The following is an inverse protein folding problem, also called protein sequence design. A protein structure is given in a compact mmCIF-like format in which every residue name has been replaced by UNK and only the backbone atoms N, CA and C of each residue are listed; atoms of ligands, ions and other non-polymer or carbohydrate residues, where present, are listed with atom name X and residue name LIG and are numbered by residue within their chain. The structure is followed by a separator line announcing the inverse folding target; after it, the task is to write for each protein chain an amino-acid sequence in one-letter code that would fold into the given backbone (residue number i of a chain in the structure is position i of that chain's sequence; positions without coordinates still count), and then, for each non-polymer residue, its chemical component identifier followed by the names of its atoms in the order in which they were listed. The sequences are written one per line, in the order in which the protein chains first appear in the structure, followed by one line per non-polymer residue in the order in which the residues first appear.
data_IF_977589753714
#
_entry.id   IF_977589753714
#
_cell.length_a   1.000
_cell.length_b   1.000
_cell.length_c   1.000
_cell.angle_alpha   90.00
_cell.angle_beta   90.00
_cell.angle_gamma   90.00
#
_symmetry.space_group_name_H-M   'P 1'
#
loop_
_entity.id
_entity.type
_entity.pdbx_description
1 polymer ?
#
# COMPACT_ATOMS: atom_id res chain seq x y z
N UNK A 1 -8.42 9.76 4.92
CA UNK A 1 -7.91 9.45 4.24
C UNK A 1 -9.10 8.05 3.67
N UNK A 2 -9.34 7.93 2.26
CA UNK A 2 -10.33 6.62 1.76
C UNK A 2 -9.51 6.02 0.75
N UNK A 3 -9.38 4.62 1.05
CA UNK A 3 -8.55 3.51 0.52
C UNK A 3 -9.65 2.49 0.25
N UNK A 4 -9.96 2.15 -1.26
CA UNK A 4 -10.49 0.86 -1.76
C UNK A 4 -9.81 -0.35 -2.47
N UNK A 5 -10.20 -1.04 -2.18
CA UNK A 5 -9.20 -2.61 -3.14
C UNK A 5 -10.41 -3.63 -3.59
N UNK A 6 -10.24 -3.70 -5.32
CA UNK A 6 -11.83 -4.65 -5.61
C UNK A 6 -11.01 -5.96 -5.96
N UNK A 7 -10.99 -7.07 -5.23
CA UNK A 7 -10.91 -8.31 -5.47
C UNK A 7 -11.64 -8.69 -6.80
N UNK A 8 -10.76 -9.41 -7.89
CA UNK A 8 -11.21 -9.66 -8.77
C UNK A 8 -11.47 -11.20 -8.26
N UNK A 9 -11.23 -12.40 -7.56
CA UNK A 9 -11.41 -13.42 -7.41
C UNK A 9 -12.79 -13.55 -6.71
N UNK A 10 -13.41 -13.05 -5.76
CA UNK A 10 -14.69 -13.09 -5.41
C UNK A 10 -15.44 -11.95 -6.00
N UNK A 11 -15.04 -10.91 -6.73
CA UNK A 11 -15.99 -9.92 -6.95
C UNK A 11 -16.18 -8.63 -5.62
N UNK A 12 -15.14 -8.71 -4.67
CA UNK A 12 -15.96 -8.20 -3.55
C UNK A 12 -15.00 -6.67 -3.61
N UNK A 13 -15.56 -5.61 -3.18
CA UNK A 13 -14.94 -4.78 -2.78
C UNK A 13 -14.69 -4.53 -1.01
N UNK A 14 -13.35 -3.85 -1.06
CA UNK A 14 -12.89 -3.76 0.74
C UNK A 14 -12.89 -2.21 0.61
N UNK A 15 -13.33 -1.45 1.69
CA UNK A 15 -12.93 -0.14 2.03
C UNK A 15 -12.60 0.34 3.30
N UNK A 16 -11.40 0.90 3.65
CA UNK A 16 -11.38 1.01 4.75
C UNK A 16 -11.71 2.57 5.15
N UNK A 17 -12.60 1.84 6.21
CA UNK A 17 -13.21 2.87 7.01
C UNK A 17 -12.40 3.40 8.57
N UNK A 18 -12.03 4.61 8.52
CA UNK A 18 -11.11 5.43 9.28
C UNK A 18 -11.93 5.75 10.25
N UNK A 19 -12.10 4.53 11.19
CA UNK A 19 -11.90 4.49 12.94
C UNK A 19 -10.36 4.38 13.53
N UNK A 20 -10.22 5.11 13.98
CA UNK A 20 -9.00 5.00 14.62
C UNK A 20 -8.98 4.29 15.83
N UNK A 21 -8.55 2.97 15.64
CA UNK A 21 -8.53 2.15 16.62
C UNK A 21 -7.31 2.00 17.17
N UNK A 22 -6.48 2.56 18.55
CA UNK A 22 -5.66 2.06 18.77
C UNK A 22 -5.20 0.57 18.10
N UNK A 23 -4.16 0.69 17.25
CA UNK A 23 -3.40 -0.18 16.90
C UNK A 23 -4.14 -1.11 15.80
N UNK A 24 -5.84 -0.95 15.45
CA UNK A 24 -6.55 -1.98 14.43
C UNK A 24 -6.89 -0.91 13.76
N UNK A 25 -7.54 -1.76 12.38
CA UNK A 25 -8.08 -0.20 11.23
C UNK A 25 -9.60 -1.63 10.56
N UNK A 26 -11.11 -0.85 10.76
CA UNK A 26 -12.13 -1.43 10.28
C UNK A 26 -11.71 -1.57 8.78
N UNK A 27 -12.43 -2.47 8.23
CA UNK A 27 -12.67 -2.71 6.92
C UNK A 27 -13.58 -3.28 6.53
N UNK A 28 -14.72 -2.33 5.79
CA UNK A 28 -15.96 -2.42 5.04
C UNK A 28 -15.53 -3.74 3.63
N UNK A 29 -16.48 -4.71 3.93
CA UNK A 29 -16.89 -5.88 2.51
C UNK A 29 -17.62 -5.33 1.83
N UNK A 30 -18.01 -5.28 0.56
CA UNK A 30 -19.36 -5.23 -0.24
C UNK A 30 -18.86 -5.87 -1.19
N UNK A 31 -20.11 -6.40 -1.91
CA UNK A 31 -20.30 -7.50 -2.75
C UNK A 31 -21.29 -6.94 -3.87
N UNK A 32 -21.27 -7.10 -4.85
CA UNK A 32 -22.64 -6.69 -5.94
C UNK A 32 -24.10 -6.35 -5.16
N UNK A 33 -23.97 -7.23 -4.10
CA UNK A 33 -25.51 -6.88 -3.16
C UNK A 33 -25.32 -6.09 -2.46
N UNK A 34 -24.74 -5.84 -2.12
CA UNK A 34 -24.45 -4.43 -1.25
C UNK A 34 -23.37 -5.02 0.23
N UNK A 35 -23.24 -4.43 1.41
CA UNK A 35 -22.65 -4.51 2.57
C UNK A 35 -22.53 -6.25 2.58
N UNK A 36 -21.48 -6.63 3.19
CA UNK A 36 -21.44 -8.49 3.23
C UNK A 36 -21.22 -8.13 4.65
N UNK A 37 -20.09 -7.53 5.77
CA UNK A 37 -19.23 -7.29 6.73
C UNK A 37 -18.25 -6.35 6.91
N UNK A 38 -17.96 -6.15 8.16
CA UNK A 38 -17.21 -4.98 8.84
C UNK A 38 -15.89 -6.13 9.10
N UNK A 39 -14.99 -6.22 9.07
CA UNK A 39 -13.52 -7.14 9.29
C UNK A 39 -12.59 -5.61 10.54
N UNK A 40 -12.55 -6.02 11.36
CA UNK A 40 -11.34 -5.33 12.18
C UNK A 40 -9.97 -6.18 11.88
N UNK A 41 -8.71 -5.55 11.75
CA UNK A 41 -7.87 -6.23 11.61
C UNK A 41 -6.77 -5.63 12.32
N UNK A 42 -6.41 -6.37 13.17
CA UNK A 42 -4.86 -5.88 13.86
C UNK A 42 -3.49 -5.66 13.39
N UNK A 43 -3.27 -4.07 14.00
CA UNK A 43 -1.69 -3.86 13.34
C UNK A 43 -0.53 -3.89 14.13
N UNK A 44 0.10 -4.54 14.25
CA UNK A 44 1.96 -4.71 15.37
C UNK A 44 2.17 -3.52 15.41
N UNK A 45 1.69 -2.54 15.31
CA UNK A 45 2.10 -1.08 15.80
C UNK A 45 1.07 -0.06 15.62
N UNK A 46 1.30 1.17 16.34
CA UNK A 46 0.06 2.31 16.01
C UNK A 46 1.05 2.63 14.85
N UNK A 47 -0.11 3.09 13.72
CA UNK A 47 0.08 3.50 12.51
C UNK A 47 -0.23 4.82 11.93
N UNK A 48 0.54 5.24 11.14
CA UNK A 48 0.07 6.88 10.43
C UNK A 48 -0.39 6.45 9.17
N UNK A 49 -1.28 6.69 8.22
CA UNK A 49 -1.68 6.55 7.00
C UNK A 49 -2.39 4.85 6.98
N UNK A 50 -3.15 4.62 5.69
CA UNK A 50 -3.45 3.12 5.76
C UNK A 50 -4.04 3.37 4.62
N UNK A 51 -3.68 2.66 3.38
CA UNK A 51 -4.19 2.31 2.13
C UNK A 51 -3.82 0.55 1.75
N UNK A 52 -4.87 0.28 1.18
CA UNK A 52 -5.36 -1.28 0.60
C UNK A 52 -5.06 -1.46 -0.84
N UNK A 53 -4.72 -2.32 -1.36
CA UNK A 53 -4.92 -3.13 -2.47
C UNK A 53 -4.72 -4.60 -2.73
N UNK A 54 -5.63 -5.15 -3.88
CA UNK A 54 -5.57 -6.69 -3.53
C UNK A 54 -5.01 -7.04 -5.21
N UNK A 55 -4.71 -7.95 -5.08
CA UNK A 55 -3.22 -9.10 -5.70
C UNK A 55 -4.09 -9.54 -6.56
N UNK A 56 -4.14 -10.12 -7.31
CA UNK A 56 -4.75 -11.31 -8.72
C UNK A 56 -5.12 -12.51 -7.82
N UNK A 57 -4.54 -13.05 -6.84
CA UNK A 57 -4.05 -14.17 -6.04
C UNK A 57 -6.07 -13.76 -5.12
N UNK A 58 -5.75 -12.64 -4.68
CA UNK A 58 -7.30 -12.26 -3.67
C UNK A 58 -6.51 -11.87 -2.35
N UNK A 59 -5.11 -11.81 -2.09
CA UNK A 59 -4.67 -11.23 -1.59
C UNK A 59 -4.47 -10.04 -0.92
N UNK A 60 -5.64 -9.38 0.31
CA UNK A 60 -5.12 -7.96 0.51
C UNK A 60 -3.56 -7.37 0.90
N UNK A 61 -3.40 -6.62 0.16
CA UNK A 61 -2.37 -5.83 1.16
C UNK A 61 -2.55 -4.11 1.84
N UNK A 62 -2.01 -3.49 2.60
CA UNK A 62 -1.71 -2.78 2.88
C UNK A 62 -0.22 -2.10 2.81
N UNK A 63 -0.26 -0.64 2.61
CA UNK A 63 0.79 0.41 2.98
C UNK A 63 0.43 1.08 3.93
N UNK A 64 1.37 1.44 5.14
CA UNK A 64 1.54 2.17 6.51
C UNK A 64 2.62 2.52 6.81
N UNK A 65 2.29 3.61 7.82
CA UNK A 65 4.22 3.95 8.55
C UNK A 65 4.18 3.88 10.04
N UNK A 66 4.99 3.77 10.78
CA UNK A 66 4.64 3.60 12.08
C UNK A 66 4.28 5.51 12.98
N UNK A 67 3.23 5.29 13.65
CA UNK A 67 2.64 7.16 13.78
C UNK A 67 3.81 7.42 14.79
N UNK A 68 4.50 6.76 15.77
CA UNK A 68 5.10 7.69 16.97
C UNK A 68 6.29 8.05 16.05
N UNK A 69 6.87 8.25 15.39
CA UNK A 69 7.94 8.68 14.87
C UNK A 69 7.63 9.31 13.19
N UNK A 70 6.51 9.05 12.58
CA UNK A 70 6.44 9.54 11.14
C UNK A 70 6.97 11.17 10.90
N UNK A 71 6.77 12.28 12.12
CA UNK A 71 6.18 13.44 12.02
C UNK A 71 8.12 13.92 12.04
N UNK A 72 8.72 13.26 13.00
CA UNK A 72 10.51 13.91 13.34
C UNK A 72 10.81 13.25 14.19
N UNK A 73 10.97 11.88 13.81
CA UNK A 73 11.81 10.70 14.00
C UNK A 73 13.33 10.67 13.14
N UNK A 74 14.49 10.11 13.33
CA UNK A 74 14.84 10.18 12.65
C UNK A 74 15.29 8.59 11.76
N UNK A 75 14.36 7.76 12.13
CA UNK A 75 14.42 6.39 11.56
C UNK A 75 12.74 6.27 11.73
N UNK A 76 11.84 5.94 10.70
CA UNK A 76 10.23 5.74 10.36
C UNK A 76 10.09 4.42 9.43
N UNK A 77 9.96 3.21 10.65
CA UNK A 77 9.30 2.27 9.63
C UNK A 77 8.36 2.40 8.71
N UNK A 78 8.51 2.01 7.44
CA UNK A 78 7.54 1.89 6.70
C UNK A 78 6.66 -0.02 6.43
N UNK A 79 5.82 -0.16 6.08
CA UNK A 79 5.63 -1.21 5.84
C UNK A 79 4.87 -1.92 4.83
N UNK A 80 4.73 -2.48 4.21
CA UNK A 80 4.06 -3.29 3.30
C UNK A 80 3.29 -4.62 4.40
N UNK A 81 1.90 -4.36 4.21
CA UNK A 81 1.75 -6.26 5.00
C UNK A 81 0.38 -6.29 4.66
N UNK A 82 0.17 -7.60 5.08
CA UNK A 82 -0.23 -8.83 4.04
C UNK A 82 -1.38 -8.75 5.11
N UNK A 83 -2.86 -8.60 4.77
CA UNK A 83 -3.75 -8.65 5.94
C UNK A 83 -4.62 -10.01 5.62
N UNK A 84 -4.95 -10.56 7.24
CA UNK A 84 -5.79 -11.71 7.11
C UNK A 84 -7.09 -11.26 7.62
N UNK A 85 -8.49 -11.06 6.79
CA UNK A 85 -9.19 -10.92 7.23
C UNK A 85 -10.09 -11.75 7.97
N UNK A 86 -9.87 -13.06 7.71
CA UNK A 86 -10.48 -13.92 8.77
C UNK A 86 -9.84 -14.14 9.80
N UNK A 87 -9.28 -14.47 10.29
CA UNK A 87 -8.03 -14.24 11.42
C UNK A 87 -8.43 -12.82 12.56
N UNK A 88 -8.54 -11.42 11.39
CA UNK A 88 -8.44 -10.15 11.89
C UNK A 88 -7.22 -9.68 12.04
N UNK A 89 -6.17 -10.15 11.45
CA UNK A 89 -4.42 -10.06 11.98
C UNK A 89 -4.00 -9.52 10.72
N UNK A 90 -2.48 -8.63 10.79
CA UNK A 90 -1.92 -8.36 10.23
C UNK A 90 -0.24 -9.36 9.90
N UNK A 91 0.51 -9.18 8.80
CA UNK A 91 1.99 -9.68 8.93
C UNK A 91 2.64 -8.50 8.03
N UNK A 92 4.07 -8.58 8.40
CA UNK A 92 5.16 -7.61 7.69
C UNK A 92 4.85 -8.55 6.87
N UNK A 93 5.32 -7.99 4.97
CA UNK A 93 5.33 -8.69 4.09
C UNK A 93 6.78 -8.03 3.38
N UNK A 94 6.61 -7.05 3.56
CA UNK A 94 7.89 -5.97 3.56
C UNK A 94 8.34 -4.52 4.45
N UNK A 95 9.24 -4.11 4.58
CA UNK A 95 9.16 -3.10 5.43
C UNK A 95 10.69 -2.59 5.29
N UNK A 96 10.71 -1.08 4.89
CA UNK A 96 12.04 0.01 4.43
C UNK A 96 11.98 1.15 5.97
N UNK A 97 13.13 0.88 6.35
CA UNK A 97 12.99 2.29 7.09
C UNK A 97 14.19 3.14 6.86
N UNK A 98 13.40 4.32 6.29
CA UNK A 98 14.05 5.45 5.40
C UNK A 98 14.60 6.55 6.77
N UNK A 99 15.42 7.10 6.69
CA UNK A 99 16.59 7.99 7.60
C UNK A 99 16.07 9.07 7.33
N UNK A 100 15.84 10.54 8.21
CA UNK A 100 15.74 11.90 8.09
C UNK A 100 14.77 12.31 6.67
N UNK A 101 13.78 10.88 6.90
CA UNK A 101 12.57 11.57 5.72
C UNK A 101 11.27 11.57 6.65
N UNK A 102 10.78 12.44 6.45
CA UNK A 102 9.36 13.52 7.27
C UNK A 102 8.24 12.84 6.07
N UNK A 103 6.93 12.64 6.39
CA UNK A 103 5.66 13.01 6.02
C UNK A 103 5.73 11.61 4.77
N UNK A 104 5.24 10.59 5.27
CA UNK A 104 5.20 9.31 4.91
C UNK A 104 3.69 9.07 3.81
N UNK A 105 4.36 9.10 2.52
CA UNK A 105 3.34 9.04 1.43
C UNK A 105 2.93 7.44 1.62
N UNK A 106 1.47 7.20 1.36
CA UNK A 106 0.89 6.39 1.34
C UNK A 106 0.32 5.26 0.16
N UNK A 107 0.92 5.51 -1.04
CA UNK A 107 0.69 5.22 -2.47
C UNK A 107 1.33 3.75 -2.64
N UNK A 108 0.91 2.77 -3.24
CA UNK A 108 0.93 1.18 -3.82
C UNK A 108 0.29 1.09 -5.05
N UNK A 109 0.42 -0.27 -5.47
CA UNK A 109 -0.17 -0.77 -6.25
C UNK A 109 0.36 -1.95 -6.54
N UNK A 110 -0.53 -3.19 -7.01
CA UNK A 110 -0.48 -4.54 -7.49
C UNK A 110 -0.10 -4.71 -8.75
N UNK A 111 0.58 -5.52 -8.79
CA UNK A 111 0.26 -5.49 -10.53
C UNK A 111 -0.69 -7.22 -11.12
N UNK A 112 -0.44 -7.43 -12.14
CA UNK A 112 -0.80 -8.91 -12.55
C UNK A 112 -0.07 -10.35 -12.14
N UNK A 113 1.61 -9.60 -11.87
CA UNK A 113 2.42 -10.66 -11.68
C UNK A 113 2.48 -10.83 -9.78
N UNK A 114 1.43 -9.57 -9.15
CA UNK A 114 1.40 -10.02 -7.73
C UNK A 114 2.75 -9.43 -6.88
N UNK A 115 3.66 -8.46 -8.17
CA UNK A 115 4.29 -8.00 -7.34
C UNK A 115 4.30 -6.57 -7.17
N UNK A 116 4.33 -5.84 -5.59
CA UNK A 116 4.04 -4.50 -5.02
C UNK A 116 4.57 -3.48 -5.92
N UNK A 117 4.30 -3.03 -6.31
CA UNK A 117 4.67 -1.42 -6.67
C UNK A 117 4.87 0.06 -5.74
N UNK A 118 5.67 0.18 -4.78
CA UNK A 118 5.28 1.27 -4.17
C UNK A 118 6.34 2.32 -3.80
N UNK A 119 5.68 3.43 -3.84
CA UNK A 119 6.51 4.87 -4.41
C UNK A 119 6.62 5.36 -2.46
N UNK A 120 7.95 5.57 -1.85
CA UNK A 120 8.39 6.17 -0.76
C UNK A 120 9.20 7.59 -1.15
N UNK A 121 8.46 8.42 -0.18
CA UNK A 121 8.69 9.89 0.25
C UNK A 121 10.12 9.66 1.39
N UNK A 122 10.73 11.28 1.16
CA UNK A 122 10.88 12.30 0.47
C UNK A 122 11.70 11.83 -1.05
N UNK A 123 12.46 10.94 -1.40
CA UNK A 123 13.65 11.22 -2.46
C UNK A 123 12.26 10.45 -3.75
N UNK A 124 10.91 10.23 -3.19
CA UNK A 124 10.46 9.61 -4.49
C UNK A 124 10.79 8.37 -5.17
N UNK A 125 11.22 7.44 -4.31
CA UNK A 125 12.10 6.05 -4.58
C UNK A 125 10.51 5.04 -5.07
N UNK A 126 10.78 4.80 -6.18
CA UNK A 126 9.83 3.52 -6.40
C UNK A 126 10.54 2.30 -6.11
N UNK A 127 9.69 1.03 -5.24
CA UNK A 127 10.48 0.11 -4.71
C UNK A 127 9.13 -1.27 -5.60
N UNK A 128 9.80 -1.90 -5.39
CA UNK A 128 9.26 -3.34 -6.18
C UNK A 128 9.57 -4.69 -5.12
N UNK A 129 8.54 -4.94 -4.19
CA UNK A 129 7.94 -5.64 -3.58
C UNK A 129 7.85 -7.23 -4.20
N UNK A 130 8.25 -8.13 -4.27
CA UNK A 130 7.91 -9.63 -5.01
C UNK A 130 7.24 -10.33 -4.16
N UNK A 131 6.03 -10.89 -4.70
CA UNK A 131 5.31 -11.70 -3.78
C UNK A 131 6.09 -12.80 -2.60
N UNK A 132 7.17 -13.23 -2.42
CA UNK A 132 7.85 -13.66 -1.42
C UNK A 132 8.13 -12.42 -0.41
N UNK A 133 8.35 -11.39 -0.96
CA UNK A 133 8.00 -10.33 0.24
C UNK A 133 9.35 -9.37 0.33
N UNK A 134 10.71 -9.64 -0.82
CA UNK A 134 11.57 -9.14 -0.85
C UNK A 134 11.72 -8.00 -1.79
N UNK A 135 12.15 -6.58 -1.18
CA UNK A 135 11.75 -5.45 -1.45
C UNK A 135 13.11 -5.26 -2.05
N UNK A 136 13.41 -4.06 -3.48
CA UNK A 136 14.38 -3.62 -3.90
C UNK A 136 14.18 -1.96 -4.87
N UNK A 137 14.64 -1.45 -4.72
CA UNK A 137 14.94 0.06 -5.52
C UNK A 137 14.90 -0.12 -6.79
N UNK A 138 13.62 0.17 -7.66
CA UNK A 138 13.25 -0.54 -8.99
C UNK A 138 13.82 1.24 -9.69
N UNK A 139 13.09 2.49 -9.06
CA UNK A 139 13.71 3.64 -9.70
C UNK A 139 13.81 4.82 -8.63
N UNK A 140 14.70 5.75 -8.89
CA UNK A 140 14.24 7.24 -8.57
C UNK A 140 14.28 7.97 -8.73
N UNK A 141 14.18 9.10 -7.67
CA UNK A 141 13.65 10.58 -8.37
C UNK A 141 12.28 10.80 -9.63
N UNK A 142 10.97 9.92 -8.88
CA UNK A 142 10.16 10.33 -9.65
C UNK A 142 9.40 11.29 -9.36
N UNK A 143 8.55 11.65 -10.18
CA UNK A 143 8.07 13.03 -9.61
C UNK A 143 7.41 13.03 -8.66
N UNK A 144 7.38 14.72 -8.16
CA UNK A 144 6.92 15.20 -7.08
C UNK A 144 5.20 14.87 -7.29
N UNK A 145 5.03 14.27 -5.64
CA UNK A 145 3.79 14.45 -5.51
C UNK A 145 3.06 13.10 -6.90
N UNK A 146 4.18 12.47 -6.71
CA UNK A 146 3.50 10.39 -7.68
C UNK A 146 2.42 10.09 -6.41
N UNK A 147 1.05 10.10 -7.54
CA UNK A 147 -0.28 9.37 -6.37
C UNK A 147 -0.45 8.25 -6.77
N UNK A 148 0.05 8.01 -7.56
CA UNK A 148 -0.15 6.19 -8.60
C UNK A 148 0.99 6.03 -9.06
N UNK A 149 1.19 4.33 -8.97
CA UNK A 149 1.88 3.53 -9.74
C UNK A 149 1.18 2.47 -10.77
N UNK A 150 1.45 2.34 -11.63
CA UNK A 150 0.24 1.06 -12.54
C UNK A 150 1.63 0.71 -12.81
N UNK A 151 1.04 -0.85 -13.78
CA UNK A 151 1.88 -1.88 -14.76
C UNK A 151 0.89 -1.96 -15.80
N UNK A 152 1.14 -2.13 -16.85
CA UNK A 152 0.43 -2.49 -18.02
C UNK A 152 0.86 -4.05 -18.36
N UNK A 153 -0.03 -4.71 -19.03
CA UNK A 153 0.07 -5.94 -19.53
C UNK A 153 1.41 -6.45 -19.89
N UNK A 154 2.18 -5.55 -20.77
CA UNK A 154 3.37 -5.25 -21.61
C UNK A 154 4.49 -5.04 -20.75
N UNK A 155 4.09 -4.47 -19.62
CA UNK A 155 4.96 -4.63 -18.63
C UNK A 155 5.64 -3.32 -18.12
N UNK A 156 4.82 -2.39 -19.22
CA UNK A 156 5.30 -0.89 -18.94
C UNK A 156 4.93 -0.07 -17.62
N UNK A 157 5.75 0.45 -16.85
CA UNK A 157 5.43 1.31 -15.69
C UNK A 157 4.47 2.53 -15.57
N UNK A 158 3.41 3.22 -15.36
CA UNK A 158 3.39 4.74 -15.56
C UNK A 158 3.18 4.69 -13.71
N UNK A 159 3.41 6.21 -13.89
CA UNK A 159 3.35 7.25 -12.51
C UNK A 159 2.24 7.92 -12.47
N UNK A 160 1.82 8.46 -12.07
CA UNK A 160 0.50 9.30 -11.79
C UNK A 160 0.73 10.43 -10.81
N UNK A 161 0.78 11.51 -11.09
CA UNK A 161 1.21 12.61 -10.53
C UNK A 161 0.43 14.07 -10.82
N UNK A 162 0.49 15.45 -10.02
CA UNK A 162 -0.18 16.37 -10.27
C UNK A 162 -0.44 16.97 -12.16
N UNK A 163 1.37 16.87 -12.01
CA UNK A 163 1.94 17.36 -13.52
C UNK A 163 1.03 16.17 -14.86
N UNK A 164 0.95 14.68 -14.49
CA UNK A 164 0.41 14.15 -15.77
C UNK A 164 0.84 12.69 -15.28
N UNK A 165 1.10 12.02 -16.20
CA UNK A 165 1.53 10.86 -16.54
C UNK A 165 2.86 10.32 -16.98
N UNK A 166 3.25 10.40 -16.10
CA UNK A 166 4.86 9.32 -16.72
C UNK A 166 4.97 7.46 -17.21
N UNK A 167 5.75 7.43 -18.21
CA UNK A 167 6.55 6.39 -18.50
C UNK A 167 7.56 5.80 -17.63
N UNK A 168 7.56 5.03 -16.69
CA UNK A 168 9.22 4.78 -16.29
C UNK A 168 9.48 3.65 -17.47
N UNK A 169 10.81 3.56 -18.20
CA UNK A 169 11.29 2.73 -18.79
C UNK A 169 11.91 2.08 -17.48
N UNK A 170 12.26 1.00 -18.02
CA UNK A 170 13.04 -0.38 -17.63
C UNK A 170 14.45 0.44 -17.94
N UNK A 171 15.59 0.57 -16.88
CA UNK A 171 16.83 0.78 -16.99
C UNK A 171 17.71 -0.45 -17.10
#
# INVERSE_FOLDING_TARGET
YASIAYNASNEHVYAVAFKELDQAVEIHEFSKSGFVQAHTVGIHKEFSGFSIACAPDGTLYATSAEAERHETGPDVERWILKLDLDSGTSSIHAQQDLVDHCCPFFEFSVDGNGDVWWILNPDFWLYRVTPAGSAGAFACFTPIDSAKVLRDSEGKLFVIHPGGIDIIANQ
#
